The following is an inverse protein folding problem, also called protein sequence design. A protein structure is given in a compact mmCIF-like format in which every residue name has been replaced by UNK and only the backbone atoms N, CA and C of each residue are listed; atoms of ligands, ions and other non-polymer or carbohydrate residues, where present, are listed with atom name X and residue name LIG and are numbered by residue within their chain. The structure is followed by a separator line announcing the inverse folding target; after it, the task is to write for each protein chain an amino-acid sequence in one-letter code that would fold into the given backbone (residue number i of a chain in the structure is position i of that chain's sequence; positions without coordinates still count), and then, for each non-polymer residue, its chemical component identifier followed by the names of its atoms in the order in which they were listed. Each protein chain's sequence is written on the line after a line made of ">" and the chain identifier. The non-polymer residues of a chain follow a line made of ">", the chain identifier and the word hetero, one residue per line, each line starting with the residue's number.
data_IF_679135486097
#
_entry.id   IF_679135486097
#
_cell.length_a   1.000
_cell.length_b   1.000
_cell.length_c   1.000
_cell.angle_alpha   90.00
_cell.angle_beta   90.00
_cell.angle_gamma   90.00
#
_symmetry.space_group_name_H-M   'P 1'
#
loop_
_entity.id
_entity.type
_entity.pdbx_description
1 polymer ?
#
# COMPACT_ATOMS: atom_id res chain seq x y z
N UNK A 1 36.33 16.81 -40.78
CA UNK A 1 35.36 17.05 -39.65
C UNK A 1 34.47 15.86 -39.19
N UNK A 2 34.69 15.00 -38.13
CA UNK A 2 33.61 14.29 -37.82
C UNK A 2 33.12 13.81 -36.80
N UNK A 3 31.86 14.33 -36.78
CA UNK A 3 31.33 14.58 -35.39
C UNK A 3 30.50 13.38 -34.64
N UNK A 4 30.87 13.02 -33.63
CA UNK A 4 31.24 11.77 -32.40
C UNK A 4 29.85 12.37 -31.90
N UNK A 5 28.76 11.42 -31.95
CA UNK A 5 27.79 11.31 -30.74
C UNK A 5 28.63 10.67 -29.49
N UNK A 6 27.58 11.37 -27.88
CA UNK A 6 28.32 10.58 -27.21
C UNK A 6 27.37 9.54 -27.04
N UNK A 7 28.21 8.47 -26.58
CA UNK A 7 27.28 7.03 -25.93
C UNK A 7 28.00 7.45 -24.22
N UNK A 8 25.98 7.05 -23.99
CA UNK A 8 26.18 6.98 -22.18
C UNK A 8 26.02 5.73 -21.89
N UNK A 9 27.24 5.49 -20.86
CA UNK A 9 27.02 4.48 -20.18
C UNK A 9 26.46 3.97 -18.83
N UNK A 10 25.44 3.39 -18.86
CA UNK A 10 24.33 2.84 -17.90
C UNK A 10 25.22 1.97 -17.14
N UNK A 11 26.31 2.27 -16.53
CA UNK A 11 26.78 1.91 -15.05
C UNK A 11 27.30 2.46 -14.13
N UNK A 12 26.23 2.74 -13.03
CA UNK A 12 26.67 3.32 -11.94
C UNK A 12 25.41 3.22 -11.07
N UNK A 13 25.34 2.53 -9.55
CA UNK A 13 24.33 2.57 -8.66
C UNK A 13 23.74 4.10 -8.17
N UNK A 14 22.91 5.05 -8.63
CA UNK A 14 22.62 6.17 -8.14
C UNK A 14 21.21 5.36 -7.19
N UNK A 15 22.19 6.16 -5.85
CA UNK A 15 21.17 6.76 -4.78
C UNK A 15 20.26 7.29 -5.27
N UNK A 16 18.72 7.26 -5.68
CA UNK A 16 17.83 8.02 -5.88
C UNK A 16 17.96 9.29 -4.58
N UNK A 17 18.61 10.01 -5.10
CA UNK A 17 18.75 11.38 -3.85
C UNK A 17 17.18 12.00 -4.28
N UNK A 18 16.16 11.87 -3.51
CA UNK A 18 15.21 12.52 -3.24
C UNK A 18 14.78 14.11 -2.94
N UNK A 19 16.22 14.88 -2.80
CA UNK A 19 16.32 16.33 -3.29
C UNK A 19 15.97 16.47 -4.34
N UNK A 20 14.15 16.75 -4.26
CA UNK A 20 13.08 16.94 -4.93
C UNK A 20 13.87 18.95 -4.91
N UNK A 21 14.14 19.07 -6.20
CA UNK A 21 14.15 20.60 -6.15
C UNK A 21 13.26 21.39 -5.70
N UNK A 22 13.35 21.58 -4.11
CA UNK A 22 12.15 22.90 -3.61
C UNK A 22 12.98 23.81 -3.77
N UNK A 23 12.79 24.18 -5.63
CA UNK A 23 13.52 25.65 -5.60
C UNK A 23 12.64 26.83 -4.87
N UNK A 24 12.88 27.33 -4.50
CA UNK A 24 12.06 28.80 -3.77
C UNK A 24 10.77 29.20 -4.75
N UNK A 25 11.58 28.63 -6.32
CA UNK A 25 10.10 29.16 -7.25
C UNK A 25 8.68 28.06 -6.72
N UNK A 26 8.73 26.96 -6.23
CA UNK A 26 7.63 26.09 -5.20
C UNK A 26 6.87 26.99 -4.21
N UNK A 27 7.59 27.60 -3.25
CA UNK A 27 6.65 28.33 -2.52
C UNK A 27 6.28 30.06 -3.29
N UNK A 28 6.67 30.25 -4.22
CA UNK A 28 6.25 31.19 -4.67
C UNK A 28 5.15 30.59 -5.74
N UNK A 29 5.32 29.38 -6.72
CA UNK A 29 4.42 28.86 -7.04
C UNK A 29 2.58 28.48 -6.34
N UNK A 30 3.12 27.93 -5.20
CA UNK A 30 2.43 27.65 -4.36
C UNK A 30 1.65 28.68 -3.52
N UNK A 31 2.17 29.67 -3.56
CA UNK A 31 1.46 31.13 -3.31
C UNK A 31 1.02 32.11 -4.33
N UNK A 32 1.17 31.81 -5.02
CA UNK A 32 0.30 32.31 -7.02
C UNK A 32 -1.07 31.52 -7.68
N UNK A 33 -0.86 30.41 -6.53
CA UNK A 33 -2.24 29.07 -7.20
C UNK A 33 -2.54 28.60 -6.02
N UNK A 34 -2.76 29.18 -5.23
CA UNK A 34 -3.49 28.69 -4.28
C UNK A 34 -4.50 29.67 -4.41
N UNK A 35 -6.08 28.87 -4.86
CA UNK A 35 -7.39 29.48 -4.55
C UNK A 35 -7.23 30.19 -3.07
N UNK A 36 -7.14 31.41 -3.69
CA UNK A 36 -7.18 32.36 -2.35
C UNK A 36 -8.86 31.86 -1.70
N UNK A 37 -8.42 31.08 -0.87
CA UNK A 37 -9.58 31.17 0.00
C UNK A 37 -10.30 32.24 0.73
N UNK A 38 -11.28 32.77 -0.22
CA UNK A 38 -11.71 33.90 0.26
C UNK A 38 -12.08 33.38 2.28
N UNK A 39 -11.08 34.56 3.00
CA UNK A 39 -11.46 34.30 4.25
C UNK A 39 -12.91 34.47 4.74
N UNK A 40 -13.61 34.19 4.19
CA UNK A 40 -15.61 34.30 4.92
C UNK A 40 -15.47 32.71 4.98
N UNK A 41 -15.18 31.64 5.80
CA UNK A 41 -14.85 30.61 6.29
C UNK A 41 -15.90 29.63 6.62
N UNK A 42 -15.93 28.95 4.87
CA UNK A 42 -16.39 27.86 4.72
C UNK A 42 -15.28 26.71 5.18
N UNK A 43 -16.60 26.32 6.26
CA UNK A 43 -15.32 24.81 6.93
C UNK A 43 -15.61 23.43 6.01
N UNK A 44 -14.34 24.11 4.69
CA UNK A 44 -14.87 22.25 3.87
C UNK A 44 -14.34 21.39 4.87
N UNK A 45 -15.33 20.46 4.68
CA UNK A 45 -15.38 18.54 4.93
C UNK A 45 -14.35 18.14 4.40
N UNK A 46 -13.30 17.20 4.67
CA UNK A 46 -12.52 16.34 3.85
C UNK A 46 -13.04 15.25 4.28
N UNK A 47 -13.01 14.11 3.44
CA UNK A 47 -12.93 12.61 3.24
C UNK A 47 -12.19 11.78 4.07
N UNK A 48 -10.87 12.59 3.89
CA UNK A 48 -9.71 11.48 4.55
C UNK A 48 -8.34 12.10 4.64
N UNK A 49 -7.45 11.82 5.18
CA UNK A 49 -6.18 11.99 5.29
C UNK A 49 -5.04 10.86 4.61
N UNK A 50 -4.65 10.80 3.36
CA UNK A 50 -4.06 10.31 2.66
C UNK A 50 -2.41 10.15 2.79
N UNK A 51 -1.85 10.74 3.13
CA UNK A 51 -0.32 10.86 3.30
C UNK A 51 -0.16 11.97 4.78
N UNK A 52 0.95 11.91 5.41
CA UNK A 52 1.66 12.76 5.75
C UNK A 52 3.38 12.33 6.10
N UNK A 53 3.89 14.35 5.71
CA UNK A 53 5.33 14.13 5.57
C UNK A 53 5.38 15.38 6.23
N UNK A 54 7.22 15.14 6.68
CA UNK A 54 7.86 16.11 7.49
C UNK A 54 8.79 17.36 6.12
N UNK A 55 8.33 18.23 6.21
CA UNK A 55 9.41 19.35 5.75
C UNK A 55 10.03 20.17 6.00
N UNK A 56 10.71 20.30 6.74
CA UNK A 56 11.65 21.23 7.96
C UNK A 56 10.96 20.71 9.16
N UNK A 57 11.05 21.85 9.80
CA UNK A 57 9.87 21.89 10.99
C UNK A 57 8.68 21.67 11.14
N UNK A 58 7.93 21.38 9.82
CA UNK A 58 6.40 21.45 9.81
C UNK A 58 6.20 19.97 9.28
N UNK A 59 5.03 19.61 9.59
CA UNK A 59 4.06 18.31 9.80
C UNK A 59 3.24 18.83 7.85
N UNK A 60 3.43 17.79 7.29
CA UNK A 60 2.29 18.40 6.03
C UNK A 60 1.38 16.61 5.35
N UNK A 61 0.18 17.46 5.54
CA UNK A 61 -1.39 16.39 5.12
C UNK A 61 -1.52 16.46 3.84
N UNK A 62 -1.47 15.04 3.11
CA UNK A 62 -2.24 15.33 1.88
C UNK A 62 -3.56 15.12 2.07
N UNK A 63 -4.39 15.43 1.81
CA UNK A 63 -5.90 15.55 2.17
C UNK A 63 -7.05 15.44 1.19
N UNK A 64 -8.35 14.48 1.16
CA UNK A 64 -9.04 13.89 -0.12
C UNK A 64 -9.99 15.01 0.40
N UNK A 65 -10.29 15.94 -0.54
CA UNK A 65 -11.64 16.57 0.00
C UNK A 65 -13.29 16.16 -0.18
N UNK A 66 -13.85 16.68 0.61
CA UNK A 66 -15.50 15.89 0.54
C UNK A 66 -16.16 16.34 -0.64
N UNK A 67 -16.77 15.58 -1.76
CA UNK A 67 -17.45 16.73 -2.93
C UNK A 67 -16.51 16.74 -3.79
N UNK A 68 -15.15 16.31 -3.75
CA UNK A 68 -14.31 16.81 -4.55
C UNK A 68 -13.28 15.92 -4.95
N UNK A 69 -12.52 15.87 -6.21
CA UNK A 69 -12.00 14.51 -7.00
C UNK A 69 -10.54 14.45 -6.26
N UNK A 70 -10.32 13.05 -6.34
CA UNK A 70 -9.06 12.61 -6.23
C UNK A 70 -7.88 13.34 -6.37
N UNK A 71 -8.03 14.21 -7.74
CA UNK A 71 -6.74 14.79 -8.38
C UNK A 71 -6.93 16.36 -7.77
N UNK A 72 -8.04 16.53 -6.85
CA UNK A 72 -8.15 17.64 -6.00
C UNK A 72 -7.51 18.03 -4.85
N UNK A 73 -6.69 16.72 -4.42
CA UNK A 73 -6.22 16.23 -3.34
C UNK A 73 -4.97 17.53 -3.03
N UNK A 74 -4.69 18.14 -1.77
CA UNK A 74 -3.65 19.41 -1.85
C UNK A 74 -3.19 19.09 -0.32
N UNK A 75 -1.82 19.15 0.03
CA UNK A 75 -0.60 19.12 0.90
C UNK A 75 -1.05 20.30 2.02
N UNK A 76 -1.82 20.06 3.40
CA UNK A 76 -2.23 21.24 4.14
C UNK A 76 -1.24 21.12 5.22
N UNK A 77 -1.10 22.03 6.09
CA UNK A 77 -0.40 22.04 7.07
C UNK A 77 -1.11 21.63 8.36
N UNK A 78 -0.38 20.61 9.60
CA UNK A 78 -0.99 20.91 10.63
C UNK A 78 -2.06 21.46 11.09
N UNK A 79 -1.73 22.86 11.28
CA UNK A 79 -2.38 24.16 12.12
C UNK A 79 -3.46 24.06 11.99
N UNK A 80 -4.03 23.80 10.30
CA UNK A 80 -5.18 24.14 9.78
C UNK A 80 -6.10 22.72 10.65
N UNK A 81 -5.66 21.21 10.63
CA UNK A 81 -6.78 20.01 10.80
C UNK A 81 -7.11 20.44 12.02
N UNK A 82 -8.17 19.43 12.17
CA UNK A 82 -8.82 19.89 13.84
C UNK A 82 -8.30 18.92 14.17
N UNK A 83 -8.13 18.75 15.51
CA UNK A 83 -7.45 17.48 16.62
C UNK A 83 -7.94 15.93 16.23
N UNK A 84 -9.14 16.23 15.69
CA UNK A 84 -9.76 15.04 15.95
C UNK A 84 -9.67 13.95 14.48
N UNK A 85 -8.85 14.94 14.02
CA UNK A 85 -8.37 13.97 12.33
C UNK A 85 -7.22 13.30 12.54
N UNK A 86 -6.28 13.70 13.31
CA UNK A 86 -5.16 13.36 13.32
C UNK A 86 -4.93 11.58 14.27
N UNK A 87 -6.29 11.75 14.94
CA UNK A 87 -6.55 10.40 15.61
C UNK A 87 -7.52 9.33 14.27
N UNK A 88 -8.30 9.72 13.69
CA UNK A 88 -8.33 9.37 12.16
C UNK A 88 -7.35 8.80 11.27
N UNK A 89 -5.98 9.08 11.18
CA UNK A 89 -4.96 8.76 10.65
C UNK A 89 -4.68 7.97 11.04
N UNK A 90 -3.92 7.81 12.59
CA UNK A 90 -3.61 6.91 13.04
C UNK A 90 -4.53 5.19 12.99
N UNK A 91 -5.55 5.90 13.22
CA UNK A 91 -6.34 4.43 13.35
C UNK A 91 -7.81 4.81 12.13
N UNK A 92 -8.16 4.38 11.22
CA UNK A 92 -8.95 4.74 10.31
C UNK A 92 -9.92 3.68 10.22
N UNK A 93 -11.17 4.32 10.28
CA UNK A 93 -12.27 3.26 10.27
C UNK A 93 -12.56 2.99 8.41
N UNK A 94 -12.44 1.09 8.42
CA UNK A 94 -12.20 0.69 7.21
C UNK A 94 -13.73 -0.11 7.45
N UNK A 95 -14.27 -0.35 6.09
CA UNK A 95 -15.63 -1.46 6.22
C UNK A 95 -14.50 -2.88 5.96
N UNK A 96 -15.80 -3.80 5.97
CA UNK A 96 -15.54 -5.26 5.37
C UNK A 96 -15.52 -5.46 4.30
N UNK A 97 -16.32 -4.58 3.66
CA UNK A 97 -16.16 -4.99 2.48
C UNK A 97 -15.36 -4.42 1.35
N UNK A 98 -14.65 -3.09 1.99
CA UNK A 98 -13.03 -2.32 1.18
C UNK A 98 -12.39 -3.52 1.42
N UNK A 99 -12.60 -3.91 3.02
CA UNK A 99 -10.60 -5.06 3.33
C UNK A 99 -11.01 -6.42 2.51
N UNK A 100 -11.99 -6.70 2.43
CA UNK A 100 -12.47 -8.01 1.24
C UNK A 100 -12.36 -8.00 0.03
N UNK A 101 -12.17 -6.41 -0.68
CA UNK A 101 -11.63 -6.44 -2.39
C UNK A 101 -10.26 -5.89 -1.90
N UNK A 102 -10.17 -5.65 -1.40
CA UNK A 102 -8.41 -5.28 -1.08
C UNK A 102 -7.48 -6.96 -1.09
N UNK A 103 -8.17 -7.61 -0.05
CA UNK A 103 -7.88 -8.95 0.07
C UNK A 103 -7.65 -9.37 -1.18
N UNK A 104 -9.16 -9.79 -1.65
CA UNK A 104 -9.02 -10.65 -3.39
C UNK A 104 -7.94 -10.00 -4.49
N UNK A 105 -7.33 -8.70 -4.50
CA UNK A 105 -6.69 -8.08 -5.21
C UNK A 105 -5.32 -8.39 -4.74
N UNK A 106 -5.20 -8.32 -3.70
CA UNK A 106 -3.77 -8.53 -3.28
C UNK A 106 -3.25 -9.94 -3.67
N UNK A 107 -4.44 -11.24 -3.07
CA UNK A 107 -4.54 -12.83 -3.66
C UNK A 107 -3.89 -13.05 -4.98
N UNK A 108 -4.96 -12.33 -5.73
CA UNK A 108 -4.94 -12.38 -7.14
C UNK A 108 -3.49 -12.19 -7.30
N UNK A 109 -2.71 -10.97 -6.90
CA UNK A 109 -1.96 -10.30 -7.35
C UNK A 109 -0.62 -11.67 -7.09
N UNK A 110 -0.61 -12.37 -5.49
CA UNK A 110 0.26 -12.99 -5.12
C UNK A 110 0.33 -14.65 -6.39
N UNK A 111 -0.86 -14.99 -6.45
CA UNK A 111 -1.19 -16.46 -7.08
C UNK A 111 -0.72 -16.10 -9.17
N UNK A 112 -1.09 -14.94 -8.83
CA UNK A 112 -0.06 -14.39 -10.43
C UNK A 112 1.22 -14.30 -10.08
N UNK A 113 1.90 -14.02 -9.32
CA UNK A 113 3.18 -13.78 -9.07
C UNK A 113 3.84 -15.04 -9.09
N UNK A 114 3.38 -16.31 -7.82
CA UNK A 114 3.73 -17.26 -7.74
C UNK A 114 3.55 -18.61 -9.06
N UNK A 115 2.60 -18.39 -9.83
CA UNK A 115 2.10 -18.78 -11.13
C UNK A 115 3.24 -18.62 -12.27
N UNK A 116 3.78 -17.63 -12.44
CA UNK A 116 4.95 -16.93 -12.64
C UNK A 116 6.10 -17.25 -12.65
N UNK A 117 6.32 -17.54 -11.55
CA UNK A 117 7.49 -18.13 -10.43
C UNK A 117 7.94 -19.74 -10.97
N UNK A 118 7.02 -20.24 -11.06
CA UNK A 118 7.00 -21.69 -11.81
C UNK A 118 7.44 -21.99 -12.68
N UNK A 119 6.96 -20.98 -13.96
CA UNK A 119 7.22 -20.74 -15.41
C UNK A 119 8.49 -20.20 -15.46
N UNK A 120 9.17 -19.21 -14.71
CA UNK A 120 10.07 -18.61 -14.85
C UNK A 120 11.42 -18.46 -13.64
N UNK A 121 12.01 -18.97 -13.91
CA UNK A 121 13.29 -19.19 -13.02
C UNK A 121 14.39 -17.93 -12.90
N UNK A 122 13.72 -16.96 -12.54
CA UNK A 122 14.75 -15.57 -12.68
C UNK A 122 15.31 -15.38 -11.48
N UNK A 123 16.51 -14.70 -11.49
CA UNK A 123 17.63 -14.46 -10.09
C UNK A 123 16.45 -13.45 -9.51
N UNK A 124 15.84 -12.84 -9.49
CA UNK A 124 15.81 -11.47 -9.05
C UNK A 124 14.34 -12.03 -8.29
N UNK A 125 14.07 -11.62 -7.34
CA UNK A 125 12.96 -11.59 -6.48
C UNK A 125 11.85 -11.27 -7.24
N UNK A 126 10.56 -11.87 -7.40
CA UNK A 126 9.57 -11.19 -8.20
C UNK A 126 8.98 -10.23 -7.04
N UNK A 127 8.62 -8.97 -7.73
CA UNK A 127 7.90 -8.10 -6.82
C UNK A 127 6.77 -7.81 -7.95
N UNK A 128 5.90 -7.48 -7.18
CA UNK A 128 4.19 -6.69 -7.92
C UNK A 128 3.85 -4.95 -7.12
N UNK A 129 3.17 -4.61 -7.73
CA UNK A 129 1.88 -3.33 -6.99
C UNK A 129 0.40 -3.71 -7.36
N UNK A 130 0.31 -3.68 -6.13
CA UNK A 130 -0.99 -3.53 -5.87
C UNK A 130 -1.78 -2.16 -5.48
N UNK A 131 -3.04 -1.82 -5.82
CA UNK A 131 -3.73 -0.40 -5.63
C UNK A 131 -4.29 -0.65 -3.66
N UNK A 132 -3.80 -0.15 -2.98
CA UNK A 132 -3.89 -0.59 -1.55
C UNK A 132 -4.28 0.86 -0.69
N UNK A 133 -5.56 1.05 -0.45
CA UNK A 133 -5.68 2.82 0.02
C UNK A 133 -4.88 2.23 1.25
N UNK A 134 -4.44 3.83 1.78
CA UNK A 134 -3.04 3.50 2.77
C UNK A 134 -3.78 3.55 4.39
N UNK A 135 -5.01 4.16 4.23
CA UNK A 135 -6.38 3.74 5.58
C UNK A 135 -6.57 2.12 5.80
N UNK A 136 -6.73 1.36 4.75
CA UNK A 136 -6.38 -0.03 4.94
C UNK A 136 -5.05 -0.60 5.47
N UNK A 137 -3.54 0.30 4.59
CA UNK A 137 -2.29 -0.49 5.06
C UNK A 137 -2.15 0.16 6.41
N UNK A 138 -2.43 1.05 6.94
CA UNK A 138 -2.84 1.16 8.53
C UNK A 138 -3.17 1.00 9.22
N UNK A 139 -4.60 0.39 8.87
CA UNK A 139 -5.03 -0.63 9.79
C UNK A 139 -4.75 -1.93 9.92
N UNK A 140 -3.97 -2.68 9.04
CA UNK A 140 -4.14 -3.79 8.74
C UNK A 140 -2.25 -3.88 9.30
N UNK A 141 -1.71 -3.33 8.81
CA UNK A 141 -0.21 -3.59 9.37
C UNK A 141 0.24 -2.35 10.64
N UNK A 142 -0.95 -1.70 11.19
CA UNK A 142 -0.39 -0.43 12.37
C UNK A 142 0.68 0.36 11.81
N UNK A 143 0.77 0.94 11.33
CA UNK A 143 2.06 1.78 10.51
C UNK A 143 1.49 3.10 9.87
N UNK A 144 1.84 3.74 10.29
CA UNK A 144 1.19 5.26 9.33
C UNK A 144 2.56 5.54 8.59
N UNK A 145 3.97 4.66 8.61
CA UNK A 145 5.19 5.47 7.96
C UNK A 145 5.04 5.20 6.28
N UNK A 146 5.07 5.78 5.56
CA UNK A 146 4.71 5.93 4.22
C UNK A 146 6.59 6.15 3.40
N UNK A 147 6.81 4.86 2.97
CA UNK A 147 8.29 4.36 2.26
C UNK A 147 9.27 4.24 2.50
N UNK A 148 8.61 3.74 4.46
CA UNK A 148 9.40 2.36 4.65
C UNK A 148 9.15 1.13 4.44
N UNK A 149 10.43 0.28 4.48
CA UNK A 149 10.03 -1.08 3.88
C UNK A 149 9.82 -2.00 5.05
N UNK A 150 8.82 -2.45 5.48
CA UNK A 150 8.17 -3.65 5.93
C UNK A 150 8.14 -5.13 6.02
N UNK A 151 9.37 -5.85 6.63
CA UNK A 151 9.12 -6.84 6.66
C UNK A 151 8.28 -8.10 7.06
N UNK A 152 7.11 -8.40 7.00
CA UNK A 152 6.23 -9.78 7.00
C UNK A 152 6.64 -10.63 7.69
N UNK A 153 6.89 -11.06 8.75
CA UNK A 153 7.60 -12.82 8.67
C UNK A 153 6.86 -14.06 8.76
N UNK A 154 5.63 -14.02 8.99
CA UNK A 154 4.57 -14.90 8.81
C UNK A 154 3.62 -14.40 8.82
N UNK A 155 2.63 -15.53 8.36
CA UNK A 155 1.08 -15.25 7.76
C UNK A 155 0.10 -14.42 8.61
N UNK A 156 0.23 -14.59 10.27
CA UNK A 156 -0.25 -13.65 11.19
C UNK A 156 0.11 -12.58 10.74
N UNK A 157 0.83 -11.87 10.08
CA UNK A 157 0.71 -10.48 9.60
C UNK A 157 -0.03 -9.87 8.95
N UNK A 158 -0.88 -11.10 8.40
CA UNK A 158 -1.86 -11.10 7.27
C UNK A 158 -3.46 -10.88 7.95
N UNK A 159 -3.43 -10.98 8.75
CA UNK A 159 -4.69 -11.87 10.10
C UNK A 159 -5.92 -10.37 9.72
N UNK A 160 -5.62 -9.53 9.50
CA UNK A 160 -6.64 -8.57 9.57
C UNK A 160 -7.14 -8.23 8.00
N UNK A 161 -6.70 -9.18 7.22
CA UNK A 161 -7.66 -9.34 5.79
C UNK A 161 -8.15 -10.82 5.89
N UNK A 162 -8.97 -10.49 5.34
CA UNK A 162 -10.35 -12.04 5.11
C UNK A 162 -9.65 -12.69 3.80
N UNK A 163 -8.56 -13.21 4.16
CA UNK A 163 -7.87 -13.90 3.27
C UNK A 163 -8.38 -15.30 2.84
N UNK A 164 -8.51 -16.38 1.72
CA UNK A 164 -8.58 -17.65 1.68
C UNK A 164 -7.63 -18.63 2.16
N UNK A 165 -7.78 -19.68 2.48
CA UNK A 165 -6.95 -20.36 3.51
C UNK A 165 -5.89 -20.90 2.59
N UNK A 166 -5.67 -21.28 1.60
CA UNK A 166 -4.99 -21.27 0.69
C UNK A 166 -3.62 -19.93 -0.79
N UNK A 167 -4.24 -19.14 0.12
CA UNK A 167 -3.57 -17.31 -0.65
C UNK A 167 -1.87 -17.68 -0.82
N UNK A 168 -1.03 -18.46 0.10
CA UNK A 168 0.22 -18.92 0.08
C UNK A 168 0.57 -20.00 -0.97
N UNK A 169 0.21 -20.52 -1.40
CA UNK A 169 0.43 -21.42 -2.13
C UNK A 169 -0.05 -21.31 -3.87
N UNK A 170 0.56 -21.73 -4.71
CA UNK A 170 -0.05 -22.24 -6.57
C UNK A 170 0.18 -23.41 -6.39
N UNK A 171 -0.61 -23.79 -7.31
CA UNK A 171 -0.17 -25.77 -7.65
C UNK A 171 -0.63 -25.59 -9.69
N UNK A 172 0.34 -25.73 -10.43
CA UNK A 172 0.01 -25.76 -11.93
C UNK A 172 -0.89 -27.32 -11.97
N UNK A 173 -0.84 -27.08 -13.68
CA UNK A 173 -1.43 -28.34 -14.01
C UNK A 173 -0.80 -29.05 -14.32
N UNK A 174 0.25 -29.47 -13.61
CA UNK A 174 1.01 -30.73 -13.77
C UNK A 174 1.56 -30.87 -12.48
N UNK A 175 0.70 -30.70 -11.32
CA UNK A 175 0.70 -30.78 -10.27
C UNK A 175 1.67 -30.58 -8.95
N UNK A 176 2.94 -29.54 -9.55
CA UNK A 176 3.95 -28.78 -9.19
C UNK A 176 3.13 -27.42 -8.71
N UNK A 177 3.84 -27.61 -6.70
CA UNK A 177 3.49 -26.94 -6.19
C UNK A 177 4.53 -25.85 -5.91
N UNK A 178 3.90 -24.48 -5.66
CA UNK A 178 5.10 -23.39 -5.29
C UNK A 178 4.75 -22.58 -3.82
N UNK A 179 5.20 -22.36 -3.39
CA UNK A 179 4.46 -21.81 -1.76
C UNK A 179 5.47 -20.73 -1.32
N UNK A 180 4.51 -19.41 -1.04
CA UNK A 180 5.53 -18.08 -0.79
C UNK A 180 6.06 -18.35 0.34
N UNK A 181 7.45 -17.95 -0.06
CA UNK A 181 8.58 -17.49 1.32
C UNK A 181 8.30 -16.49 2.17
N UNK A 182 8.56 -16.53 4.08
CA UNK A 182 8.86 -15.61 4.17
C UNK A 182 10.10 -14.92 4.45
N UNK A 183 10.57 -14.31 5.32
CA UNK A 183 10.03 -12.60 5.03
C UNK A 183 9.31 -12.25 3.87
N UNK A 184 7.69 -11.51 3.40
CA UNK A 184 7.44 -10.74 2.58
C UNK A 184 7.42 -9.47 2.97
N UNK A 185 8.26 -8.68 2.16
CA UNK A 185 8.46 -7.47 2.04
C UNK A 185 7.47 -6.57 1.28
N UNK A 186 6.83 -5.65 2.15
CA UNK A 186 6.02 -4.82 1.86
C UNK A 186 6.44 -3.40 2.00
N UNK A 187 6.03 -2.09 0.64
CA UNK A 187 6.62 -1.08 0.93
C UNK A 187 5.31 -0.30 -0.02
N UNK A 188 4.96 0.92 1.14
CA UNK A 188 3.72 1.61 0.46
C UNK A 188 4.39 2.72 -0.16
N UNK A 189 3.89 3.04 -1.27
CA UNK A 189 4.39 3.86 -2.63
C UNK A 189 2.71 5.03 -3.17
N UNK A 190 3.26 6.31 -2.36
CA UNK A 190 2.74 7.55 -2.96
C UNK A 190 3.49 7.73 -4.69
N UNK A 191 2.59 7.94 -5.28
CA UNK A 191 3.06 8.47 -6.47
C UNK A 191 1.75 9.59 -7.03
N UNK A 192 2.21 10.60 -7.93
CA UNK A 192 1.63 11.28 -8.45
C UNK A 192 1.38 10.66 -9.57
N UNK A 193 0.32 10.76 -10.38
CA UNK A 193 -0.32 9.88 -12.08
C UNK A 193 -0.83 11.17 -12.06
N UNK A 194 -0.06 11.60 -13.61
CA UNK A 194 -1.02 12.06 -14.99
C UNK A 194 -1.97 11.62 -15.21
N UNK A 195 -3.24 12.48 -15.00
CA UNK A 195 -5.00 12.42 -15.33
C UNK A 195 -5.45 13.08 -16.23
N UNK A 196 -5.83 13.17 -17.44
CA UNK A 196 -6.19 13.93 -18.57
C UNK A 196 -7.93 14.16 -17.99
N UNK A 197 -7.99 15.11 -17.37
CA UNK A 197 -9.86 15.81 -17.46
C UNK A 197 -10.26 16.63 -18.35
N UNK A 198 -11.28 16.59 -18.98
CA UNK A 198 -12.05 17.18 -19.65
C UNK A 198 -13.06 18.25 -18.66
N UNK A 199 -12.21 19.89 -18.65
CA UNK A 199 -13.09 20.35 -17.76
C UNK A 199 -13.68 21.65 -18.80
N UNK A 200 -14.92 21.63 -18.72
CA UNK A 200 -15.80 22.49 -19.71
C UNK A 200 -15.49 22.35 -21.33
N UNK A 201 -15.26 21.07 -21.86
CA UNK A 201 -14.63 21.02 -23.31
C UNK A 201 -13.26 21.16 -23.58
N UNK A 202 -12.40 21.19 -22.37
CA UNK A 202 -11.25 21.49 -22.52
C UNK A 202 -10.41 20.37 -22.06
N UNK A 203 -9.48 19.52 -22.33
CA UNK A 203 -8.28 18.71 -21.71
C UNK A 203 -7.38 19.73 -21.41
N UNK A 204 -7.33 19.54 -19.84
CA UNK A 204 -6.40 19.46 -18.84
C UNK A 204 -5.80 18.39 -18.14
N UNK A 205 -4.37 18.62 -18.20
CA UNK A 205 -3.73 17.48 -17.10
C UNK A 205 -3.63 18.03 -15.34
N UNK A 206 -3.98 17.15 -15.19
CA UNK A 206 -4.08 17.18 -13.29
C UNK A 206 -3.37 15.75 -12.61
N UNK A 207 -2.19 15.77 -11.53
CA UNK A 207 -1.63 15.23 -10.59
C UNK A 207 -3.09 14.38 -9.74
N UNK A 208 -3.16 13.34 -9.61
CA UNK A 208 -4.04 12.73 -8.64
C UNK A 208 -2.61 11.55 -8.17
N UNK A 209 -2.94 11.22 -6.61
CA UNK A 209 -2.23 10.89 -5.74
C UNK A 209 -3.26 9.13 -6.34
N UNK A 210 -1.95 8.18 -6.48
CA UNK A 210 -2.09 7.24 -6.62
C UNK A 210 -1.50 6.22 -4.94
N UNK A 211 -2.17 5.52 -4.27
CA UNK A 211 -1.76 4.56 -3.44
C UNK A 211 -1.66 3.60 -3.53
N UNK A 212 -0.01 3.02 -3.58
CA UNK A 212 -0.15 1.40 -3.99
C UNK A 212 0.93 0.86 -3.00
N UNK A 213 0.89 -0.51 -3.17
CA UNK A 213 1.97 -1.09 -2.03
C UNK A 213 2.85 -2.24 -3.10
N UNK A 214 3.80 -1.66 -2.89
CA UNK A 214 4.72 -2.90 -3.75
C UNK A 214 4.83 -3.81 -2.66
N UNK A 215 5.27 -5.32 -3.46
CA UNK A 215 5.39 -6.11 -2.39
C UNK A 215 6.04 -7.38 -3.15
N UNK A 216 7.40 -7.25 -2.52
CA UNK A 216 8.54 -8.35 -2.53
C UNK A 216 8.89 -9.74 -2.23
N UNK A 217 8.47 -11.18 -2.54
CA UNK A 217 7.97 -12.03 -2.02
C UNK A 217 9.57 -12.93 -2.66
N UNK A 218 9.54 -13.67 -1.36
CA UNK A 218 10.45 -14.67 -0.96
C UNK A 218 9.78 -15.80 -1.68
N UNK A 219 10.54 -17.24 -2.30
CA UNK A 219 10.10 -17.96 -3.06
C UNK A 219 10.98 -19.61 -2.22
N UNK A 220 10.24 -20.47 -1.73
CA UNK A 220 10.83 -22.29 -1.24
C UNK A 220 9.63 -23.17 -2.53
N UNK A 221 10.79 -23.43 -3.18
CA UNK A 221 10.76 -24.80 -4.21
C UNK A 221 9.90 -25.50 -3.18
N UNK A 222 8.42 -26.46 -3.37
CA UNK A 222 7.94 -27.55 -2.58
C UNK A 222 7.92 -28.63 -3.22
N UNK A 223 9.87 -29.43 -2.61
CA UNK A 223 9.89 -30.46 -3.47
C UNK A 223 8.77 -31.78 -3.17
N UNK A 224 8.30 -32.73 -4.40
CA UNK A 224 7.19 -33.49 -4.41
C UNK A 224 7.14 -34.61 -3.70
N UNK A 225 8.63 -34.69 -2.74
CA UNK A 225 8.72 -35.42 -1.85
C UNK A 225 9.09 -35.42 -0.37
N UNK A 226 8.93 -34.22 -0.08
CA UNK A 226 9.28 -33.30 1.84
C UNK A 226 7.50 -34.28 2.22
N UNK A 227 8.32 -35.38 2.11
CA UNK A 227 7.06 -35.79 3.35
C UNK A 227 7.05 -35.53 5.02
N UNK A 228 6.90 -34.02 4.73
CA UNK A 228 6.71 -33.22 5.82
C UNK A 228 5.55 -33.55 6.51
N UNK A 229 5.97 -34.39 7.77
CA UNK A 229 4.70 -34.78 8.40
C UNK A 229 3.51 -33.37 8.42
N UNK A 230 2.07 -33.95 8.55
CA UNK A 230 0.93 -33.05 8.55
C UNK A 230 0.92 -33.70 10.35
N UNK A 231 1.73 -32.98 10.86
CA UNK A 231 1.28 -32.45 12.20
C UNK A 231 0.14 -31.77 12.38
N UNK A 232 -0.93 -32.45 12.49
CA UNK A 232 -2.38 -32.19 13.00
C UNK A 232 -1.96 -31.78 14.41
N UNK A 233 -1.78 -30.34 14.55
CA UNK A 233 -2.36 -30.02 15.73
C UNK A 233 -3.41 -30.59 16.03
N UNK A 234 -3.70 -31.36 16.38
CA UNK A 234 -5.03 -31.92 16.90
C UNK A 234 -5.76 -30.72 17.99
N UNK A 235 -6.98 -29.87 17.77
CA UNK A 235 -7.23 -28.88 18.20
C UNK A 235 -7.70 -29.49 19.48
N UNK A 236 -7.19 -29.28 20.69
CA UNK A 236 -7.97 -29.69 21.94
C UNK A 236 -9.20 -29.62 21.77
N UNK A 237 -10.37 -30.25 21.80
CA UNK A 237 -11.37 -30.02 22.07
C UNK A 237 -11.72 -29.61 23.61
N UNK A 238 -12.48 -28.20 23.56
CA UNK A 238 -12.57 -27.91 25.14
C UNK A 238 -13.37 -29.22 25.64
N UNK A 239 -13.15 -29.92 26.79
CA UNK A 239 -13.77 -30.72 27.42
C UNK A 239 -15.09 -29.66 28.09
N UNK A 240 -16.01 -30.20 28.07
CA UNK A 240 -17.48 -29.87 28.40
C UNK A 240 -18.23 -30.46 29.46
N UNK A 241 -17.10 -30.23 30.68
CA UNK A 241 -17.28 -30.13 32.09
C UNK A 241 -19.08 -29.98 32.59
N UNK A 242 -19.86 -31.05 32.40
CA UNK A 242 -21.26 -31.54 32.96
C UNK A 242 -21.19 -31.26 34.24
N UNK A 243 -21.62 -30.23 34.41
CA UNK A 243 -22.05 -29.15 36.06
C UNK A 243 -23.46 -30.51 36.10
N UNK A 244 -23.45 -31.72 36.81
CA UNK A 244 -24.79 -32.12 37.74
C UNK A 244 -25.10 -31.37 38.58
N UNK A 245 -26.20 -30.81 38.24
CA UNK A 245 -27.18 -30.20 39.13
C UNK A 245 -27.75 -31.34 40.43
N UNK A 246 -27.84 -30.88 41.67
CA UNK A 246 -28.23 -31.74 42.89
C UNK A 246 -29.70 -31.22 42.67
N UNK A 247 -30.76 -32.42 42.95
CA UNK A 247 -32.17 -32.53 43.23
C UNK A 247 -32.57 -31.66 44.62
N UNK A 248 -33.82 -30.80 44.40
CA UNK A 248 -34.52 -30.58 45.51
C UNK A 248 -35.78 -31.02 45.38
#
# INVERSE_FOLDING_TARGET
>A
MANKTPRYNLREGRHINWEIYFDTSYEKMMAKVRPTIPYGLKVHNFRRIIARKQIKERTMYLLEWENYELSEATWEPESILPKHISTTFSYPEVSEEALTLVARQFESAVQRCLARRIKYKSATPPSFCVDFPFDMFRYVFGTSDLGRQYNITYTNGFSKLPMSSGWTYYIDRHNNRCQLAFPVCIEPRLTMRKVFKNINGKFEWRRQPEEKVRVTLGFQPVDKYSKTAETTTAVDQPVTNTMFAPSV
#
